data_IF_540838867751
#
_entry.id   IF_540838867751
#
_cell.length_a   1.000
_cell.length_b   1.000
_cell.length_c   1.000
_cell.angle_alpha   90.00
_cell.angle_beta   90.00
_cell.angle_gamma   90.00
#
_symmetry.space_group_name_H-M   'P 1'
#
loop_
_entity.id
_entity.type
_entity.pdbx_description
1 polymer ?
#
# COMPACT_ATOMS: atom_id res chain seq x y z
N UNK A 1 -13.60 -32.81 -21.13
CA UNK A 1 -13.40 -31.66 -20.51
C UNK A 1 -11.80 -31.35 -20.34
N UNK A 2 -11.11 -30.52 -20.76
CA UNK A 2 -9.80 -30.38 -20.82
C UNK A 2 -8.68 -29.76 -19.89
N UNK A 3 -8.73 -30.53 -18.63
CA UNK A 3 -7.76 -30.38 -17.45
C UNK A 3 -6.53 -29.56 -18.04
N UNK A 4 -6.78 -27.86 -17.60
CA UNK A 4 -5.37 -26.79 -17.77
C UNK A 4 -4.85 -27.44 -16.62
N UNK A 5 -3.36 -27.84 -17.20
CA UNK A 5 -1.85 -28.02 -16.10
C UNK A 5 -1.72 -26.61 -15.34
N UNK A 6 -1.87 -26.34 -14.18
CA UNK A 6 -1.73 -24.92 -13.89
C UNK A 6 0.44 -24.76 -13.31
N UNK A 7 1.02 -24.55 -14.48
CA UNK A 7 2.54 -24.29 -14.20
C UNK A 7 3.07 -23.38 -12.93
N UNK A 8 3.29 -23.61 -11.61
CA UNK A 8 4.09 -22.47 -11.10
C UNK A 8 5.36 -22.78 -10.97
N UNK A 9 5.88 -21.67 -11.32
CA UNK A 9 7.23 -21.15 -11.06
C UNK A 9 7.69 -20.97 -9.68
N UNK A 10 8.65 -21.29 -8.70
CA UNK A 10 9.11 -20.84 -7.88
C UNK A 10 10.55 -19.63 -8.19
N UNK A 11 9.84 -18.34 -7.73
CA UNK A 11 11.33 -17.92 -7.78
C UNK A 11 12.48 -17.63 -6.88
N UNK A 12 13.43 -17.25 -6.56
CA UNK A 12 14.92 -17.25 -5.61
C UNK A 12 15.33 -16.36 -5.33
N UNK A 13 14.64 -15.04 -4.86
CA UNK A 13 15.38 -13.77 -4.73
C UNK A 13 16.87 -14.21 -3.29
N UNK A 14 17.89 -13.81 -3.70
CA UNK A 14 19.06 -13.56 -2.80
C UNK A 14 19.32 -12.28 -2.82
N UNK A 15 19.51 -11.60 -1.54
CA UNK A 15 19.57 -10.18 -1.13
C UNK A 15 20.98 -10.10 -0.65
N UNK A 16 22.35 -9.79 -1.20
CA UNK A 16 23.21 -9.83 -0.49
C UNK A 16 23.28 -8.61 0.70
N UNK A 17 23.07 -8.55 1.51
CA UNK A 17 23.17 -7.31 2.50
C UNK A 17 24.27 -6.63 3.06
N UNK A 18 25.77 -7.18 2.81
CA UNK A 18 26.71 -6.07 2.44
C UNK A 18 26.75 -5.48 1.62
N UNK A 19 26.38 -5.95 0.05
CA UNK A 19 26.62 -5.13 -0.91
C UNK A 19 25.32 -4.46 -1.38
N UNK A 20 24.45 -4.63 -0.64
CA UNK A 20 23.02 -4.00 -1.32
C UNK A 20 22.24 -4.37 -2.73
N UNK A 21 23.41 -5.03 -3.31
CA UNK A 21 22.83 -5.95 -4.70
C UNK A 21 21.98 -6.95 -4.65
N UNK A 22 20.92 -6.58 -5.70
CA UNK A 22 20.05 -7.64 -5.79
C UNK A 22 20.57 -8.97 -7.01
N UNK A 23 20.62 -9.72 -6.86
CA UNK A 23 20.75 -10.34 -8.23
C UNK A 23 19.78 -11.61 -8.58
N UNK A 24 19.69 -11.82 -9.33
CA UNK A 24 18.04 -12.80 -10.04
C UNK A 24 19.10 -13.28 -10.94
N UNK A 25 18.96 -14.68 -10.48
CA UNK A 25 19.75 -15.98 -10.91
C UNK A 25 18.36 -16.96 -11.95
N UNK A 26 17.69 -15.90 -13.20
CA UNK A 26 17.25 -16.84 -13.98
C UNK A 26 18.29 -18.32 -14.53
N UNK A 27 18.14 -19.44 -14.04
CA UNK A 27 18.91 -20.38 -14.59
C UNK A 27 17.55 -21.33 -15.66
N UNK A 28 17.72 -20.46 -16.95
CA UNK A 28 16.89 -21.43 -18.17
C UNK A 28 17.48 -22.01 -18.51
N UNK A 29 17.53 -23.36 -17.95
CA UNK A 29 18.03 -25.07 -18.68
C UNK A 29 16.43 -25.16 -19.30
N UNK A 30 17.38 -24.78 -20.62
CA UNK A 30 16.00 -25.77 -22.09
C UNK A 30 17.46 -25.77 -22.77
N UNK A 31 17.59 -26.85 -22.87
CA UNK A 31 18.40 -27.78 -23.80
C UNK A 31 16.95 -28.31 -24.96
N UNK A 32 16.97 -28.73 -25.83
CA UNK A 32 16.16 -29.19 -27.14
C UNK A 32 16.73 -28.92 -28.34
N UNK A 33 16.32 -29.96 -29.61
CA UNK A 33 17.73 -30.43 -30.28
C UNK A 33 17.45 -30.09 -31.86
N UNK A 34 18.30 -29.52 -32.73
CA UNK A 34 18.46 -29.45 -33.89
C UNK A 34 18.02 -31.41 -34.00
N UNK A 35 17.33 -31.33 -35.27
CA UNK A 35 17.37 -32.58 -36.10
C UNK A 35 16.66 -31.88 -37.31
N UNK A 36 17.69 -32.53 -38.82
CA UNK A 36 17.26 -32.96 -39.85
C UNK A 36 16.29 -32.04 -40.60
N UNK A 37 16.37 -32.02 -41.98
CA UNK A 37 17.32 -32.24 -43.04
C UNK A 37 15.85 -32.90 -43.72
N UNK A 38 15.14 -32.20 -44.86
CA UNK A 38 14.76 -32.69 -46.17
C UNK A 38 15.02 -32.17 -47.45
N UNK A 39 15.33 -32.90 -48.40
CA UNK A 39 15.75 -32.60 -49.38
C UNK A 39 15.51 -32.17 -50.72
N UNK A 40 16.47 -31.54 -51.65
CA UNK A 40 16.40 -30.80 -52.31
C UNK A 40 15.84 -31.95 -53.73
N UNK A 41 15.05 -32.32 -54.34
CA UNK A 41 14.52 -32.96 -55.65
C UNK A 41 14.08 -31.65 -56.58
N UNK A 42 14.91 -31.60 -57.48
CA UNK A 42 14.71 -30.53 -59.02
C UNK A 42 13.49 -31.46 -59.68
N UNK A 43 12.32 -30.98 -60.41
CA UNK A 43 11.97 -31.61 -61.06
C UNK A 43 11.58 -30.19 -61.97
N UNK A 44 12.09 -30.24 -63.09
CA UNK A 44 11.56 -29.05 -64.48
C UNK A 44 10.35 -29.59 -64.97
N UNK A 45 9.72 -28.23 -65.44
CA UNK A 45 9.00 -27.79 -66.96
C UNK A 45 7.44 -27.77 -66.38
N UNK A 46 7.16 -26.64 -66.59
CA UNK A 46 6.04 -26.20 -68.13
C UNK A 46 4.97 -25.40 -67.56
N UNK A 47 4.71 -24.21 -67.81
CA UNK A 47 3.61 -23.73 -68.08
C UNK A 47 2.21 -23.74 -67.59
N UNK A 48 1.97 -22.55 -66.86
CA UNK A 48 0.57 -22.42 -66.12
C UNK A 48 0.58 -20.83 -65.83
N UNK A 49 1.23 -19.90 -66.75
CA UNK A 49 1.17 -18.65 -66.29
C UNK A 49 -0.13 -17.87 -67.26
N UNK A 50 -1.49 -18.36 -66.90
CA UNK A 50 -2.03 -17.09 -67.08
C UNK A 50 -3.46 -17.81 -66.70
N UNK A 51 -3.57 -18.35 -65.03
CA UNK A 51 -4.69 -18.39 -64.24
C UNK A 51 -4.47 -17.89 -62.61
N UNK A 52 -3.26 -17.42 -62.10
CA UNK A 52 -3.23 -17.43 -60.57
C UNK A 52 -2.77 -16.35 -60.37
N UNK A 53 -3.36 -15.07 -60.94
CA UNK A 53 -2.83 -13.29 -60.52
C UNK A 53 -4.22 -12.52 -59.95
N UNK A 54 -5.47 -13.40 -60.06
CA UNK A 54 -6.45 -12.99 -59.13
C UNK A 54 -6.34 -13.63 -57.62
N UNK A 55 -5.58 -14.47 -57.04
CA UNK A 55 -6.18 -14.77 -55.48
C UNK A 55 -5.25 -14.48 -54.29
N UNK A 56 -4.21 -13.54 -55.08
CA UNK A 56 -3.23 -12.72 -54.41
C UNK A 56 -3.69 -11.87 -53.35
N UNK A 57 -4.29 -10.57 -54.18
CA UNK A 57 -5.12 -9.75 -53.68
C UNK A 57 -6.17 -10.23 -52.29
N UNK A 58 -6.64 -11.50 -52.28
CA UNK A 58 -7.18 -11.82 -51.00
C UNK A 58 -6.35 -11.98 -49.38
N UNK A 59 -5.68 -12.23 -50.12
CA UNK A 59 -4.30 -11.96 -48.60
C UNK A 59 -3.62 -11.03 -47.83
N UNK A 60 -3.40 -9.78 -48.75
CA UNK A 60 -2.78 -8.29 -48.28
C UNK A 60 -4.31 -7.78 -47.74
N UNK A 61 -5.05 -8.11 -47.51
CA UNK A 61 -6.89 -7.14 -47.30
C UNK A 61 -6.68 -7.77 -45.51
N UNK A 62 -6.32 -8.99 -45.52
CA UNK A 62 -6.04 -9.60 -43.95
C UNK A 62 -5.17 -8.76 -43.20
N UNK A 63 -3.85 -8.41 -43.69
CA UNK A 63 -2.60 -7.18 -43.02
C UNK A 63 -3.28 -6.07 -42.45
N UNK A 64 -3.65 -5.08 -43.12
CA UNK A 64 -4.28 -3.97 -43.54
C UNK A 64 -5.17 -3.63 -42.13
N UNK A 65 -6.17 -4.75 -42.12
CA UNK A 65 -7.17 -4.82 -40.82
C UNK A 65 -6.65 -4.91 -39.57
N UNK A 66 -5.49 -5.80 -39.53
CA UNK A 66 -4.96 -6.10 -38.41
C UNK A 66 -4.20 -4.85 -38.08
N UNK A 67 -3.07 -4.23 -38.45
CA UNK A 67 -2.59 -3.23 -38.47
C UNK A 67 -3.34 -2.21 -37.95
N UNK A 68 -4.81 -2.10 -37.99
CA UNK A 68 -5.47 -1.37 -37.67
C UNK A 68 -6.05 -1.00 -36.32
N UNK A 69 -6.11 -2.87 -35.59
CA UNK A 69 -6.53 -2.70 -34.78
C UNK A 69 -5.47 -2.80 -33.54
N UNK A 70 -4.29 -3.35 -34.16
CA UNK A 70 -3.40 -3.26 -33.24
C UNK A 70 -2.89 -1.33 -33.30
N UNK A 71 -2.99 -0.45 -33.80
CA UNK A 71 -2.64 1.25 -33.93
C UNK A 71 -3.86 1.08 -33.00
N UNK A 72 -5.06 1.35 -33.07
CA UNK A 72 -6.47 1.27 -31.92
C UNK A 72 -6.10 0.75 -30.74
N UNK A 73 -5.62 -0.52 -30.51
CA UNK A 73 -4.90 -0.68 -28.88
C UNK A 73 -4.05 0.36 -28.54
N UNK A 74 -2.57 0.58 -29.67
CA UNK A 74 -1.91 1.58 -28.85
C UNK A 74 -2.17 2.90 -28.48
N UNK A 75 -3.43 3.44 -29.47
CA UNK A 75 -3.87 4.77 -29.17
C UNK A 75 -4.64 5.09 -27.25
N UNK A 76 -5.70 3.05 -28.10
CA UNK A 76 -6.24 3.51 -25.92
C UNK A 76 -5.25 2.81 -24.88
N UNK A 77 -4.25 2.50 -25.27
CA UNK A 77 -3.40 2.10 -24.58
C UNK A 77 -2.35 3.44 -23.81
N UNK A 78 -2.50 4.12 -24.65
CA UNK A 78 -1.62 5.22 -24.57
C UNK A 78 -2.48 6.86 -23.29
N UNK A 79 -3.77 6.50 -23.96
CA UNK A 79 -4.89 7.37 -23.21
C UNK A 79 -4.90 6.60 -21.56
N UNK A 80 -5.05 5.38 -21.52
CA UNK A 80 -5.24 4.51 -20.12
C UNK A 80 -3.62 4.64 -19.11
N UNK A 81 -2.44 4.76 -20.15
CA UNK A 81 -1.30 5.54 -19.46
C UNK A 81 -1.32 7.45 -18.76
N UNK A 82 -1.80 7.89 -20.02
CA UNK A 82 -2.32 9.67 -19.65
C UNK A 82 -3.70 9.26 -17.76
N UNK A 83 -4.26 8.42 -18.13
CA UNK A 83 -5.21 8.52 -16.62
C UNK A 83 -4.61 7.71 -15.69
N UNK A 84 -3.78 6.90 -16.00
CA UNK A 84 -3.15 6.11 -14.75
C UNK A 84 -2.26 7.56 -14.13
N UNK A 85 -1.63 8.12 -14.83
CA UNK A 85 -0.59 9.00 -14.43
C UNK A 85 -1.06 10.05 -13.49
N UNK A 86 -2.46 10.48 -13.80
CA UNK A 86 -3.15 11.80 -13.28
C UNK A 86 -3.65 11.23 -12.27
N UNK A 87 -3.97 9.68 -12.09
CA UNK A 87 -4.34 9.69 -10.67
C UNK A 87 -3.11 9.13 -9.99
N UNK A 88 -2.17 8.61 -10.43
CA UNK A 88 -0.76 8.38 -9.63
C UNK A 88 -0.23 9.89 -9.33
N UNK A 89 -0.75 10.83 -9.49
CA UNK A 89 -0.13 12.36 -9.46
C UNK A 89 -1.35 12.97 -8.23
N UNK A 90 -2.35 12.98 -8.35
CA UNK A 90 -3.30 13.06 -7.30
C UNK A 90 -3.47 12.21 -5.87
N UNK A 91 -2.70 10.79 -6.15
CA UNK A 91 -2.21 10.10 -4.70
C UNK A 91 -1.26 10.77 -4.04
N UNK A 92 -0.15 11.15 -5.06
CA UNK A 92 1.20 11.57 -4.67
C UNK A 92 0.63 12.53 -3.41
N UNK A 93 -0.21 13.39 -4.15
CA UNK A 93 -0.70 15.01 -3.66
C UNK A 93 -1.27 14.63 -2.19
N UNK A 94 -1.76 13.83 -2.25
CA UNK A 94 -2.34 13.39 -1.31
C UNK A 94 -2.22 12.65 -0.48
N UNK A 95 -1.11 11.92 -0.48
CA UNK A 95 -0.01 11.59 0.50
C UNK A 95 0.77 12.82 0.96
N UNK A 96 1.12 13.65 0.53
CA UNK A 96 1.94 14.39 1.29
C UNK A 96 1.25 15.27 2.10
N UNK A 97 -0.17 15.85 1.39
CA UNK A 97 -1.00 16.77 2.55
C UNK A 97 -1.07 15.44 4.18
N UNK A 98 -1.39 14.48 3.86
CA UNK A 98 -1.51 13.41 4.78
C UNK A 98 -0.05 13.86 5.75
N UNK A 99 0.79 13.31 5.35
CA UNK A 99 2.40 13.72 5.81
C UNK A 99 2.75 15.24 6.47
N UNK A 100 2.22 15.96 6.12
CA UNK A 100 2.30 17.60 6.58
C UNK A 100 1.39 17.40 7.86
N UNK A 101 -0.01 17.02 7.52
CA UNK A 101 -1.01 17.05 8.65
C UNK A 101 -0.63 16.29 9.76
N UNK A 102 -0.21 15.08 9.42
CA UNK A 102 0.81 14.35 11.22
C UNK A 102 1.72 14.73 11.20
N UNK A 103 3.00 15.59 10.98
CA UNK A 103 3.91 16.14 11.58
C UNK A 103 3.21 17.52 12.05
N UNK A 104 1.67 18.45 11.68
CA UNK A 104 1.48 19.21 12.44
C UNK A 104 0.49 18.97 13.60
N UNK A 105 0.21 17.60 13.96
CA UNK A 105 -0.58 16.82 15.10
C UNK A 105 0.83 16.46 15.94
N UNK A 106 1.97 16.16 15.51
CA UNK A 106 3.20 15.76 16.51
C UNK A 106 3.74 16.79 17.11
N UNK A 107 3.63 18.23 16.57
CA UNK A 107 4.26 19.02 17.14
C UNK A 107 2.89 19.50 18.17
N UNK A 108 1.96 19.10 18.04
CA UNK A 108 1.13 19.72 18.94
C UNK A 108 0.52 18.40 20.37
N UNK A 109 0.86 17.36 19.97
CA UNK A 109 1.12 16.57 21.23
C UNK A 109 2.30 16.45 21.63
N UNK A 110 3.61 16.84 20.96
CA UNK A 110 4.68 17.32 21.99
C UNK A 110 4.79 18.94 22.97
N UNK A 111 4.25 19.73 22.63
CA UNK A 111 3.56 20.72 23.85
C UNK A 111 2.96 19.49 24.82
N UNK A 112 3.96 19.74 25.94
CA UNK A 112 3.94 19.52 27.21
C UNK A 112 2.80 20.65 27.81
N UNK A 113 1.89 19.81 28.09
CA UNK A 113 0.26 20.80 28.89
C UNK A 113 1.07 20.69 30.59
N UNK A 114 1.52 22.40 30.32
CA UNK A 114 1.36 22.97 31.44
C UNK A 114 0.46 22.48 33.12
N UNK A 115 1.71 22.16 33.43
CA UNK A 115 0.89 21.46 35.18
C UNK A 115 0.29 23.06 35.58
N UNK A 116 -0.94 22.65 36.16
CA UNK A 116 -1.95 23.82 37.15
C UNK A 116 -1.04 24.03 38.55
N UNK A 117 -0.89 25.02 38.69
CA UNK A 117 -0.36 25.64 39.90
C UNK A 117 -1.48 25.14 41.15
N UNK A 118 -1.39 25.00 42.39
CA UNK A 118 -2.17 24.45 43.63
C UNK A 118 -3.04 26.18 43.47
N UNK A 119 -2.80 27.26 42.98
CA UNK A 119 -3.38 28.21 43.15
C UNK A 119 -4.56 28.57 41.96
N UNK A 120 -4.22 27.70 40.79
CA UNK A 120 -5.15 27.72 39.51
C UNK A 120 -6.01 26.06 39.43
N UNK A 121 -5.83 25.73 40.43
CA UNK A 121 -6.80 24.62 40.79
C UNK A 121 -7.86 25.13 41.96
N UNK A 122 -9.25 24.65 41.16
CA UNK A 122 -10.48 25.30 42.57
C UNK A 122 -10.56 24.31 43.75
N UNK A 123 -10.37 24.31 44.63
CA UNK A 123 -10.20 23.32 45.71
C UNK A 123 -11.48 23.26 46.17
N UNK A 124 -12.50 22.70 45.61
CA UNK A 124 -14.22 22.20 46.09
C UNK A 124 -13.81 21.54 47.22
N UNK A 125 -13.11 20.79 47.72
CA UNK A 125 -13.34 19.46 48.48
C UNK A 125 -12.39 20.07 49.84
N UNK A 126 -13.52 20.26 50.64
CA UNK A 126 -13.20 20.25 51.89
C UNK A 126 -12.68 19.14 53.00
N UNK A 127 -11.92 18.95 53.80
CA UNK A 127 -11.57 17.94 55.09
C UNK A 127 -12.35 18.73 55.76
N UNK A 128 -13.03 17.42 56.65
CA UNK A 128 -14.43 16.95 57.67
C UNK A 128 -13.42 16.34 59.02
N UNK A 129 -11.97 16.37 58.77
CA UNK A 129 -11.55 15.81 60.08
C UNK A 129 -11.13 16.79 61.21
N UNK A 130 -11.65 16.24 62.14
CA UNK A 130 -11.21 17.13 63.29
C UNK A 130 -10.04 17.88 63.40
N UNK A 131 -10.23 19.51 63.82
CA UNK A 131 -8.78 20.81 63.97
C UNK A 131 -8.02 20.34 62.06
N UNK A 132 -9.14 20.06 61.24
CA UNK A 132 -8.09 20.61 59.78
C UNK A 132 -9.06 21.26 58.77
N UNK A 133 -8.77 22.11 58.52
CA UNK A 133 -8.71 23.54 57.44
C UNK A 133 -8.90 22.78 55.60
N UNK A 134 -7.96 22.05 55.58
CA UNK A 134 -7.71 21.21 54.54
C UNK A 134 -8.42 21.38 53.41
N UNK A 135 -8.71 22.36 52.52
CA UNK A 135 -9.04 22.08 51.15
C UNK A 135 -8.32 21.13 49.75
N UNK A 136 -8.90 20.96 49.34
CA UNK A 136 -8.54 20.00 47.98
C UNK A 136 -9.21 20.12 46.31
N UNK A 137 -8.08 19.86 45.59
CA UNK A 137 -8.95 19.99 43.94
C UNK A 137 -9.41 18.85 43.77
N UNK A 138 -9.36 17.78 44.39
CA UNK A 138 -9.97 16.54 43.87
C UNK A 138 -10.25 16.12 44.73
N UNK A 139 -11.12 14.59 44.91
CA UNK A 139 -11.57 13.81 45.78
C UNK A 139 -10.74 12.85 46.17
N UNK A 140 -9.33 12.49 45.30
CA UNK A 140 -8.88 11.74 44.90
C UNK A 140 -7.84 12.04 46.03
N UNK A 141 -7.25 13.48 45.79
CA UNK A 141 -6.77 14.43 46.80
C UNK A 141 -6.70 14.17 47.99
N UNK A 142 -8.32 14.72 48.11
CA UNK A 142 -9.21 14.84 50.13
C UNK A 142 -9.53 12.89 50.19
N UNK A 143 -9.31 11.89 49.96
CA UNK A 143 -8.86 10.85 50.10
C UNK A 143 -8.32 9.95 50.72
N UNK A 144 -6.70 10.45 49.38
CA UNK A 144 -5.46 10.05 50.11
C UNK A 144 -4.86 11.32 51.52
N UNK A 145 -5.41 12.60 51.51
CA UNK A 145 -5.08 13.38 52.80
C UNK A 145 -6.08 12.89 53.81
N UNK A 146 -7.19 11.97 53.92
CA UNK A 146 -8.06 11.51 55.14
C UNK A 146 -7.54 9.93 55.77
N UNK A 147 -6.60 9.63 54.46
CA UNK A 147 -5.93 8.06 55.04
C UNK A 147 -4.64 8.22 55.34
N UNK A 148 -3.68 9.04 55.46
CA UNK A 148 -2.81 9.33 56.09
C UNK A 148 -2.97 10.15 57.02
N UNK A 149 -3.63 11.02 57.10
CA UNK A 149 -3.90 12.22 58.58
C UNK A 149 -5.30 11.81 59.52
N UNK A 150 -6.21 10.97 58.79
CA UNK A 150 -7.37 10.91 59.59
C UNK A 150 -7.43 9.58 59.95
N UNK A 151 -6.81 8.68 59.97
CA UNK A 151 -7.29 7.43 59.88
C UNK A 151 -7.94 6.40 60.05
N UNK A 152 -8.87 7.57 61.57
CA UNK A 152 -9.59 7.21 62.36
C UNK A 152 -10.83 7.00 61.91
N UNK A 153 -11.33 7.98 60.59
CA UNK A 153 -12.29 8.66 60.50
C UNK A 153 -13.04 8.56 59.31
N UNK A 154 -13.09 7.34 58.74
CA UNK A 154 -12.91 6.81 57.35
C UNK A 154 -15.06 7.13 57.00
N UNK A 155 -15.71 6.78 57.59
CA UNK A 155 -16.83 6.76 57.77
C UNK A 155 -18.18 7.83 57.42
N UNK A 156 -17.72 9.00 56.98
CA UNK A 156 -19.06 10.25 56.54
C UNK A 156 -19.45 10.30 55.37
N UNK A 157 -18.79 10.19 54.61
CA UNK A 157 -19.29 10.10 53.10
C UNK A 157 -20.53 9.33 52.22
N UNK A 158 -21.62 9.22 52.67
CA UNK A 158 -22.92 8.68 52.45
C UNK A 158 -23.68 9.93 52.34
N UNK A 159 -24.35 10.80 52.94
CA UNK A 159 -24.95 11.52 53.84
C UNK A 159 -25.15 13.00 53.24
N UNK A 160 -24.72 13.29 52.06
CA UNK A 160 -24.89 14.57 51.22
C UNK A 160 -25.20 14.32 49.71
N UNK A 161 -26.59 13.90 49.85
CA UNK A 161 -27.23 13.82 48.63
C UNK A 161 -28.87 14.20 48.91
#
# INVERSE_FOLDING_TARGET
MLNKSIKVTKKVIIINQKTGTISENTSIINREPLKNGIEVERSDQKNSNQRLITNELGEQKCDLRQLQEMLNIYLKNNQKIKEIKSIVDALKNRTNKLEQQLKQQEMKYKEKRVRRTSTQIEKKYKCYGKNCDKSYGSMVSLNLHMRIKHKRQRNVQEQQK
#
